data_IF_605551562311
#
_entry.id   IF_605551562311
#
_cell.length_a   1.000
_cell.length_b   1.000
_cell.length_c   1.000
_cell.angle_alpha   90.00
_cell.angle_beta   90.00
_cell.angle_gamma   90.00
#
_symmetry.space_group_name_H-M   'P 1'
#
loop_
_entity.id
_entity.type
_entity.pdbx_description
1 polymer ?
#
# COMPACT_ATOMS: atom_id res chain seq x y z
N UNK A 1 -22.22 27.24 1.54
CA UNK A 1 -22.78 26.57 0.51
C UNK A 1 -21.70 25.36 0.99
N UNK A 2 -22.63 23.78 0.59
CA UNK A 2 -22.21 22.50 1.02
C UNK A 2 -20.91 22.30 -0.58
N UNK A 3 -19.75 21.83 -0.51
CA UNK A 3 -19.30 21.36 -1.61
C UNK A 3 -19.33 19.95 -1.81
N UNK A 4 -20.24 19.43 -2.87
CA UNK A 4 -20.25 17.90 -2.78
C UNK A 4 -19.05 18.12 -3.77
N UNK A 5 -18.52 16.84 -2.72
CA UNK A 5 -17.79 16.12 -3.43
C UNK A 5 -18.01 14.92 -4.48
N UNK A 6 -17.55 14.70 -5.70
CA UNK A 6 -18.34 13.87 -6.27
C UNK A 6 -17.52 12.31 -6.07
N UNK A 7 -17.59 11.31 -6.46
CA UNK A 7 -17.30 9.80 -6.58
C UNK A 7 -15.68 9.85 -7.03
N UNK A 8 -15.84 10.91 -8.31
CA UNK A 8 -14.56 10.60 -9.50
C UNK A 8 -13.83 11.65 -8.69
N UNK A 9 -13.88 12.75 -7.61
CA UNK A 9 -13.18 13.19 -7.07
C UNK A 9 -12.10 12.87 -6.30
N UNK A 10 -13.16 11.66 -5.27
CA UNK A 10 -12.57 10.77 -4.02
C UNK A 10 -11.56 9.69 -5.07
N UNK A 11 -12.13 9.66 -6.03
CA UNK A 11 -10.99 8.03 -7.24
C UNK A 11 -9.64 9.06 -7.22
N UNK A 12 -9.91 10.19 -7.72
CA UNK A 12 -8.93 10.96 -8.27
C UNK A 12 -7.88 11.16 -7.23
N UNK A 13 -8.14 10.86 -5.92
CA UNK A 13 -6.73 11.21 -4.73
C UNK A 13 -7.02 12.61 -4.36
N UNK A 14 -7.64 13.35 -4.66
CA UNK A 14 -7.78 14.53 -4.24
C UNK A 14 -8.21 14.97 -2.44
N UNK A 15 -7.29 14.47 -1.99
CA UNK A 15 -7.68 15.06 -0.55
C UNK A 15 -7.90 16.69 -0.52
N UNK A 16 -9.06 16.93 0.35
CA UNK A 16 -8.80 18.18 0.29
C UNK A 16 -8.59 18.25 1.62
N UNK A 17 -7.61 18.81 1.76
CA UNK A 17 -6.75 19.13 3.03
C UNK A 17 -6.77 20.75 2.67
N UNK A 18 -8.16 21.67 3.91
CA UNK A 18 -7.53 23.03 3.92
C UNK A 18 -6.95 23.76 3.03
N UNK A 19 -7.54 24.25 2.32
CA UNK A 19 -7.04 25.59 1.18
C UNK A 19 -7.67 26.07 -0.05
N UNK A 20 -8.97 26.74 0.77
CA UNK A 20 -10.06 27.08 -0.92
C UNK A 20 -9.36 27.87 -1.55
N UNK A 21 -7.54 28.24 -1.82
CA UNK A 21 -6.69 28.61 -2.79
C UNK A 21 -6.73 27.89 -3.95
N UNK A 22 -6.71 26.99 -3.76
CA UNK A 22 -6.60 25.52 -5.01
C UNK A 22 -7.54 25.61 -5.94
N UNK A 23 -9.02 25.85 -5.50
CA UNK A 23 -10.25 25.65 -6.41
C UNK A 23 -10.86 26.58 -7.58
N UNK A 24 -9.68 27.82 -7.59
CA UNK A 24 -9.62 28.66 -8.64
C UNK A 24 -9.34 28.25 -10.18
N UNK A 25 -8.66 26.63 -10.10
CA UNK A 25 -8.16 26.74 -11.19
C UNK A 25 -9.01 25.30 -12.27
N UNK A 26 -9.89 25.09 -11.70
CA UNK A 26 -10.91 23.94 -12.37
C UNK A 26 -11.82 24.29 -12.78
N UNK A 27 -12.44 25.30 -13.24
CA UNK A 27 -13.24 25.97 -13.70
C UNK A 27 -13.39 27.15 -14.98
N UNK A 28 -12.70 26.98 -15.47
CA UNK A 28 -12.19 27.75 -16.66
C UNK A 28 -12.55 26.95 -17.82
N UNK A 29 -13.13 27.62 -19.21
CA UNK A 29 -13.18 27.22 -20.86
C UNK A 29 -11.46 26.71 -20.85
N UNK A 30 -11.35 26.10 -21.54
CA UNK A 30 -10.06 25.06 -22.25
C UNK A 30 -9.46 26.97 -23.01
N UNK A 31 -8.55 27.55 -22.52
CA UNK A 31 -8.12 27.89 -23.65
C UNK A 31 -7.13 27.07 -24.25
N UNK A 32 -6.89 27.92 -26.15
CA UNK A 32 -6.25 26.33 -26.95
C UNK A 32 -4.84 26.63 -26.10
N UNK A 33 -4.00 25.43 -26.16
CA UNK A 33 -2.65 25.20 -25.75
C UNK A 33 -2.02 26.02 -26.01
N UNK A 34 -1.42 26.97 -25.26
CA UNK A 34 0.01 27.51 -25.09
C UNK A 34 1.21 26.51 -24.99
N UNK A 35 1.83 26.18 -25.61
CA UNK A 35 3.10 25.35 -25.19
C UNK A 35 3.36 24.76 -24.28
N UNK A 36 3.34 23.43 -24.23
CA UNK A 36 3.53 22.75 -22.87
C UNK A 36 4.47 23.29 -21.77
N UNK A 37 4.16 24.15 -20.85
CA UNK A 37 4.54 24.60 -20.13
C UNK A 37 5.02 23.71 -18.97
N UNK A 38 5.76 22.82 -19.05
CA UNK A 38 6.71 21.63 -18.39
C UNK A 38 6.82 22.30 -17.05
N UNK A 39 6.55 22.05 -15.43
CA UNK A 39 6.33 22.90 -15.10
C UNK A 39 8.29 23.20 -14.23
N UNK A 40 8.88 24.30 -13.79
CA UNK A 40 10.11 24.00 -13.54
C UNK A 40 10.27 23.04 -12.84
N UNK A 41 11.43 22.64 -12.79
CA UNK A 41 11.94 21.76 -12.11
C UNK A 41 12.08 22.36 -10.47
N UNK A 42 11.54 21.09 -9.80
CA UNK A 42 11.25 21.70 -8.35
C UNK A 42 11.83 21.77 -7.71
N UNK A 43 11.32 22.40 -6.45
CA UNK A 43 12.27 22.95 -5.50
C UNK A 43 13.36 22.00 -4.47
N UNK A 44 13.66 20.61 -5.03
CA UNK A 44 14.75 19.22 -5.29
C UNK A 44 15.41 19.28 -6.16
N UNK A 45 16.89 19.41 -5.80
CA UNK A 45 17.82 19.24 -6.01
C UNK A 45 18.07 18.31 -7.44
N UNK A 46 18.84 18.03 -8.33
CA UNK A 46 18.71 16.88 -9.15
C UNK A 46 19.24 15.37 -8.41
N UNK A 47 19.00 14.38 -8.70
CA UNK A 47 18.98 13.08 -8.08
C UNK A 47 20.60 13.12 -7.69
N UNK A 48 21.50 13.64 -8.70
CA UNK A 48 22.92 13.70 -8.94
C UNK A 48 23.95 14.69 -8.14
N UNK A 49 22.89 15.60 -7.20
CA UNK A 49 23.25 16.47 -6.31
C UNK A 49 24.09 15.84 -4.91
N UNK A 50 25.09 16.07 -4.34
CA UNK A 50 25.76 15.79 -3.33
C UNK A 50 24.61 15.88 -1.82
N UNK A 51 23.45 17.07 -1.76
CA UNK A 51 22.54 17.15 -0.96
C UNK A 51 21.19 16.40 -1.40
N UNK A 52 20.95 15.76 -2.24
CA UNK A 52 19.03 15.02 -2.72
C UNK A 52 19.70 13.99 -1.50
N UNK A 53 18.57 14.49 -0.55
CA UNK A 53 18.18 13.18 0.09
C UNK A 53 16.45 13.29 0.37
N UNK A 54 15.96 12.60 -0.62
CA UNK A 54 14.17 12.63 -0.37
C UNK A 54 13.67 12.09 0.83
N UNK A 55 14.22 11.23 1.48
CA UNK A 55 13.83 10.86 2.48
C UNK A 55 13.28 12.12 4.06
N UNK A 56 13.84 13.05 3.82
CA UNK A 56 13.97 13.99 4.85
C UNK A 56 12.96 15.39 4.71
N UNK A 57 12.30 14.85 3.36
CA UNK A 57 11.70 16.16 2.70
C UNK A 57 9.95 15.74 3.85
N UNK A 58 9.58 16.92 3.89
CA UNK A 58 8.36 16.69 4.67
C UNK A 58 7.10 17.82 3.14
N UNK A 59 6.04 17.08 4.29
CA UNK A 59 4.72 17.47 2.77
C UNK A 59 4.03 15.86 2.56
N UNK A 60 3.36 15.81 1.52
CA UNK A 60 2.66 14.75 0.94
C UNK A 60 3.60 14.20 -0.27
N UNK A 61 4.43 13.27 0.43
CA UNK A 61 5.40 12.15 -0.26
C UNK A 61 4.98 12.08 -1.78
N UNK A 62 3.90 11.22 -1.64
CA UNK A 62 2.77 10.79 -2.63
C UNK A 62 2.53 11.35 -3.97
N UNK A 63 2.42 12.61 -3.26
CA UNK A 63 1.88 14.29 -4.46
C UNK A 63 2.63 15.25 -4.58
N UNK A 64 3.90 15.23 -4.84
CA UNK A 64 4.39 16.41 -4.55
C UNK A 64 4.62 16.82 -5.91
N UNK A 65 5.01 18.39 -5.61
CA UNK A 65 5.64 18.98 -6.56
C UNK A 65 6.58 18.07 -7.88
N UNK A 66 6.10 18.13 -9.22
CA UNK A 66 6.90 17.26 -10.01
C UNK A 66 6.38 15.88 -10.42
N UNK A 67 5.62 15.40 -9.50
CA UNK A 67 5.12 14.05 -9.81
C UNK A 67 3.91 13.96 -10.07
N UNK A 68 3.37 14.94 -10.60
CA UNK A 68 1.76 14.30 -11.25
C UNK A 68 1.29 15.54 -12.36
N UNK A 69 2.15 16.58 -12.86
CA UNK A 69 1.96 17.56 -13.67
C UNK A 69 1.88 17.07 -15.19
N UNK A 70 2.92 15.82 -15.58
CA UNK A 70 2.92 15.43 -16.34
C UNK A 70 2.42 14.39 -16.80
N UNK A 71 1.82 13.59 -15.84
CA UNK A 71 0.77 12.96 -16.26
C UNK A 71 -0.69 13.38 -15.77
N UNK A 72 -0.84 14.71 -15.55
CA UNK A 72 -2.38 15.04 -15.33
C UNK A 72 -2.03 15.61 -17.40
N UNK A 73 -1.17 16.67 -17.45
CA UNK A 73 -1.08 16.97 -18.78
C UNK A 73 -1.31 16.12 -19.91
N UNK A 74 -1.05 15.42 -19.70
CA UNK A 74 -1.18 13.70 -20.72
C UNK A 74 -2.46 13.38 -20.56
N UNK A 75 -3.22 12.92 -19.38
CA UNK A 75 -4.28 11.87 -18.99
C UNK A 75 -5.32 12.77 -18.90
N UNK A 76 -5.70 13.94 -18.34
CA UNK A 76 -6.71 14.57 -18.39
C UNK A 76 -6.86 15.60 -19.66
N UNK A 77 -5.95 16.06 -20.34
CA UNK A 77 -5.31 17.20 -21.61
C UNK A 77 -5.44 16.86 -22.63
N UNK A 78 -4.88 15.14 -22.86
CA UNK A 78 -4.33 14.66 -23.61
C UNK A 78 -2.85 15.33 -24.58
N UNK A 79 -2.35 15.99 -23.49
CA UNK A 79 -1.52 17.07 -23.86
C UNK A 79 0.14 16.81 -23.51
N UNK A 80 0.88 15.78 -24.45
CA UNK A 80 2.05 15.51 -24.49
C UNK A 80 3.67 16.20 -25.50
N UNK A 81 4.59 16.29 -25.21
CA UNK A 81 5.54 16.45 -25.74
C UNK A 81 5.42 16.37 -27.57
N UNK A 82 5.63 17.31 -28.24
CA UNK A 82 5.76 17.42 -29.71
C UNK A 82 6.71 16.84 -30.13
N UNK A 83 8.15 16.66 -29.50
CA UNK A 83 9.25 15.79 -30.06
C UNK A 83 10.02 15.71 -28.40
N UNK A 84 10.52 14.75 -28.89
CA UNK A 84 11.75 13.65 -27.58
C UNK A 84 12.98 13.80 -28.38
N UNK A 85 14.16 14.53 -27.51
CA UNK A 85 15.30 14.14 -27.62
C UNK A 85 16.23 12.94 -27.59
N UNK A 86 16.29 11.87 -28.60
CA UNK A 86 16.46 11.03 -28.82
C UNK A 86 18.13 11.10 -27.71
N UNK A 87 18.10 10.24 -26.91
CA UNK A 87 19.30 9.61 -25.82
C UNK A 87 19.93 8.56 -26.92
N UNK A 88 21.58 8.33 -26.99
CA UNK A 88 22.59 7.17 -27.70
C UNK A 88 22.45 6.23 -26.61
N UNK A 89 21.11 5.71 -25.71
CA UNK A 89 21.58 4.83 -24.93
C UNK A 89 20.26 3.81 -25.09
N UNK A 90 20.38 2.59 -25.02
CA UNK A 90 20.16 1.20 -25.66
C UNK A 90 20.12 -0.27 -23.98
N UNK A 91 18.50 -0.08 -23.61
CA UNK A 91 18.91 -1.09 -22.67
C UNK A 91 18.26 -2.29 -23.20
N UNK A 92 18.54 -3.67 -21.94
CA UNK A 92 18.37 -4.89 -22.12
C UNK A 92 17.10 -4.87 -21.72
N UNK A 93 16.41 -4.05 -20.72
CA UNK A 93 15.19 -3.88 -19.78
C UNK A 93 14.84 -2.50 -19.76
N UNK A 94 13.94 -1.80 -19.62
CA UNK A 94 13.47 -0.43 -19.04
C UNK A 94 12.10 -1.06 -18.08
N UNK A 95 12.16 -0.80 -17.03
CA UNK A 95 11.28 -0.36 -16.16
C UNK A 95 10.46 0.71 -15.76
N UNK A 96 9.10 0.82 -16.15
CA UNK A 96 8.23 2.00 -15.46
C UNK A 96 7.76 1.64 -14.60
N UNK A 97 8.38 2.23 -13.22
CA UNK A 97 8.03 2.59 -11.46
C UNK A 97 8.98 1.45 -11.36
N UNK A 98 9.59 2.39 -10.31
CA UNK A 98 10.82 1.95 -9.66
C UNK A 98 10.25 1.33 -7.66
N UNK A 99 8.43 0.90 -8.12
CA UNK A 99 7.99 0.68 -7.29
C UNK A 99 8.21 -0.73 -6.76
N UNK A 100 8.07 -1.51 -5.59
CA UNK A 100 8.39 -3.32 -5.21
C UNK A 100 8.35 -4.19 -6.24
N UNK A 101 7.39 -3.81 -7.33
CA UNK A 101 6.61 -4.48 -8.38
C UNK A 101 7.93 -4.51 -9.61
N UNK A 102 8.54 -2.99 -9.84
CA UNK A 102 9.38 -2.55 -10.53
C UNK A 102 10.89 -3.24 -10.21
N UNK A 103 11.03 -2.89 -9.33
CA UNK A 103 12.59 -3.36 -7.91
C UNK A 103 12.32 -5.10 -8.73
N UNK A 104 11.40 -5.60 -8.37
CA UNK A 104 11.11 -7.09 -7.77
C UNK A 104 11.41 -7.67 -9.60
N UNK A 105 10.94 -7.04 -10.79
CA UNK A 105 11.29 -7.32 -11.59
C UNK A 105 12.18 -7.17 -12.51
N UNK A 106 13.02 -6.19 -12.23
CA UNK A 106 14.76 -5.75 -12.59
C UNK A 106 15.76 -6.97 -11.86
N UNK A 107 15.12 -6.73 -10.66
CA UNK A 107 15.87 -8.19 -9.90
C UNK A 107 15.99 -9.46 -10.35
N UNK A 108 15.05 -9.95 -10.40
CA UNK A 108 14.57 -11.35 -11.49
C UNK A 108 15.06 -11.66 -13.05
N UNK A 109 15.07 -10.38 -13.14
CA UNK A 109 15.87 -10.33 -14.97
C UNK A 109 17.23 -10.39 -14.79
N UNK A 110 17.63 -9.50 -14.12
CA UNK A 110 19.24 -9.29 -13.61
C UNK A 110 19.52 -10.81 -13.19
N UNK A 111 19.25 -11.40 -12.63
CA UNK A 111 19.06 -12.76 -11.95
C UNK A 111 19.14 -14.34 -12.92
N UNK A 112 17.99 -13.58 -14.00
CA UNK A 112 18.30 -14.47 -14.90
C UNK A 112 19.19 -14.01 -16.18
N UNK A 113 19.58 -12.93 -16.45
CA UNK A 113 20.35 -12.76 -17.53
C UNK A 113 21.64 -12.07 -17.55
N UNK A 114 21.69 -12.03 -16.08
CA UNK A 114 23.04 -12.25 -15.62
C UNK A 114 23.64 -10.65 -15.00
N UNK A 115 24.75 -10.45 -14.15
CA UNK A 115 25.45 -9.08 -13.67
C UNK A 115 25.34 -7.83 -14.66
N UNK A 116 25.86 -8.30 -16.00
CA UNK A 116 26.09 -7.52 -16.71
C UNK A 116 24.53 -6.60 -17.51
N UNK A 117 23.01 -7.50 -17.09
CA UNK A 117 22.82 -6.87 -18.17
C UNK A 117 22.25 -5.30 -17.60
N UNK A 118 21.66 -4.69 -19.24
CA UNK A 118 21.78 -3.19 -19.07
C UNK A 118 19.95 -2.96 -18.64
N UNK A 119 19.81 -2.47 -17.73
CA UNK A 119 18.75 -2.11 -16.93
C UNK A 119 18.30 -0.18 -16.41
N UNK A 120 17.56 0.13 -16.93
CA UNK A 120 16.67 0.71 -16.30
C UNK A 120 15.42 0.86 -15.74
N UNK A 121 15.43 1.49 -14.35
CA UNK A 121 14.12 1.93 -13.76
C UNK A 121 13.90 3.16 -13.94
N UNK A 122 12.86 3.77 -14.32
CA UNK A 122 12.10 5.17 -14.46
C UNK A 122 11.28 5.11 -13.24
N UNK A 123 11.41 6.24 -12.14
CA UNK A 123 10.29 6.93 -11.63
C UNK A 123 10.05 7.63 -11.83
N UNK A 124 8.83 8.17 -11.46
CA UNK A 124 8.06 9.57 -11.43
C UNK A 124 8.25 10.83 -10.53
N UNK A 125 8.66 9.51 -9.37
CA UNK A 125 8.44 10.62 -8.12
C UNK A 125 9.62 10.94 -7.94
N UNK A 126 10.47 11.52 -6.81
CA UNK A 126 12.03 12.04 -5.94
C UNK A 126 12.02 11.12 -5.45
N UNK A 127 11.71 10.07 -5.71
CA UNK A 127 12.23 8.53 -4.34
C UNK A 127 11.82 7.50 -5.27
N UNK A 128 12.08 6.16 -5.01
CA UNK A 128 11.74 5.03 -5.27
C UNK A 128 10.99 3.95 -3.82
N UNK A 129 10.54 3.37 -3.97
CA UNK A 129 9.78 2.30 -3.15
C UNK A 129 8.14 2.18 -3.50
N UNK A 130 8.06 3.13 -4.20
CA UNK A 130 6.60 3.02 -4.72
C UNK A 130 5.73 4.08 -3.61
N UNK A 131 4.50 3.12 -2.64
CA UNK A 131 3.89 3.07 -1.42
C UNK A 131 5.25 2.84 -0.48
N UNK A 132 6.27 2.37 -0.83
CA UNK A 132 7.15 2.43 0.58
C UNK A 132 7.82 3.00 0.64
N UNK A 133 7.77 4.42 0.85
CA UNK A 133 8.46 5.44 0.80
C UNK A 133 8.81 5.62 2.26
N UNK A 134 9.80 6.35 2.78
CA UNK A 134 10.06 6.28 4.23
C UNK A 134 10.33 7.68 4.33
N UNK A 135 9.86 8.19 5.79
CA UNK A 135 10.16 9.20 6.32
C UNK A 135 10.92 9.70 7.41
N UNK A 136 11.83 10.59 7.46
CA UNK A 136 12.93 10.17 7.96
C UNK A 136 13.19 12.02 8.64
N UNK A 137 13.36 11.83 10.01
CA UNK A 137 13.14 13.43 10.66
C UNK A 137 14.36 12.91 11.84
N UNK A 138 15.07 14.54 12.05
CA UNK A 138 16.08 14.73 12.73
C UNK A 138 15.81 15.77 13.41
N UNK A 139 16.05 15.23 14.91
CA UNK A 139 15.78 16.62 16.17
C UNK A 139 16.71 16.31 17.27
N UNK A 140 17.27 16.92 17.50
CA UNK A 140 18.75 17.32 18.63
C UNK A 140 19.41 15.90 18.68
N UNK A 141 20.03 15.47 17.12
CA UNK A 141 21.12 14.24 16.78
C UNK A 141 20.14 13.28 16.79
N UNK A 142 19.31 13.24 17.07
CA UNK A 142 18.17 12.19 16.77
C UNK A 142 17.58 11.64 16.03
N UNK A 143 17.80 10.39 14.88
CA UNK A 143 16.81 10.26 13.75
C UNK A 143 15.67 9.67 14.24
N UNK A 144 14.55 9.64 13.80
CA UNK A 144 13.21 9.50 13.74
C UNK A 144 12.75 8.80 12.57
N UNK A 145 12.54 7.71 12.58
CA UNK A 145 11.80 6.99 11.20
C UNK A 145 10.45 6.59 11.69
N UNK A 146 9.57 7.10 10.46
CA UNK A 146 8.16 7.05 10.34
C UNK A 146 7.83 6.20 8.92
N UNK A 147 6.62 5.64 9.34
CA UNK A 147 5.96 4.69 8.02
C UNK A 147 5.46 5.98 6.49
N UNK A 148 5.77 4.99 5.51
CA UNK A 148 5.25 5.72 4.62
C UNK A 148 3.70 4.97 4.01
N UNK A 149 3.12 4.20 3.15
CA UNK A 149 2.22 3.89 2.47
C UNK A 149 2.13 2.30 2.65
N UNK A 150 3.07 1.73 2.79
CA UNK A 150 3.13 0.03 3.41
C UNK A 150 4.12 0.05 4.90
N UNK A 151 3.66 -0.97 5.59
CA UNK A 151 3.93 -1.01 6.77
C UNK A 151 4.21 -2.34 6.82
N UNK A 152 3.20 -3.70 6.57
CA UNK A 152 3.94 -4.75 7.38
C UNK A 152 4.10 -5.59 6.17
N UNK A 153 4.81 -6.89 6.87
CA UNK A 153 5.21 -7.77 6.09
C UNK A 153 3.78 -9.07 6.56
N UNK A 154 2.80 -8.97 5.96
CA UNK A 154 2.15 -9.44 6.77
C UNK A 154 2.27 -11.37 6.33
N UNK A 155 2.33 -12.75 7.14
CA UNK A 155 2.19 -13.58 6.95
C UNK A 155 3.92 -14.11 6.29
N UNK A 156 5.18 -13.78 6.40
CA UNK A 156 6.17 -13.57 5.43
C UNK A 156 6.24 -15.39 5.80
N UNK A 157 5.63 -15.82 6.76
CA UNK A 157 6.57 -17.67 6.55
C UNK A 157 5.31 -18.66 5.44
N UNK A 158 4.43 -17.68 5.09
CA UNK A 158 3.37 -17.86 4.09
C UNK A 158 3.74 -17.33 2.89
N UNK A 159 4.90 -17.38 2.48
CA UNK A 159 4.81 -16.16 1.00
C UNK A 159 4.87 -17.40 0.21
N UNK A 160 4.59 -17.36 -0.96
CA UNK A 160 4.87 -18.12 -2.24
C UNK A 160 6.80 -18.64 -2.57
N UNK A 161 6.82 -19.69 -3.22
CA UNK A 161 8.25 -19.93 -3.37
C UNK A 161 8.91 -18.64 -3.95
N UNK A 162 8.50 -18.04 -4.71
CA UNK A 162 8.91 -16.95 -5.61
C UNK A 162 8.99 -15.46 -5.15
N UNK A 163 8.41 -15.21 -4.02
CA UNK A 163 7.89 -14.33 -2.86
C UNK A 163 9.08 -14.52 -2.08
N UNK A 164 9.24 -15.79 -1.41
CA UNK A 164 10.18 -16.01 -0.29
C UNK A 164 11.61 -15.87 -0.67
N UNK A 165 11.79 -16.43 -1.99
CA UNK A 165 13.43 -16.16 -2.61
C UNK A 165 13.46 -15.33 -2.73
N UNK A 166 12.60 -14.10 -3.12
CA UNK A 166 13.10 -12.83 -3.31
C UNK A 166 13.38 -12.01 -1.80
N UNK A 167 12.69 -12.44 -1.09
CA UNK A 167 13.15 -12.24 0.34
C UNK A 167 14.29 -12.74 0.95
N UNK A 168 14.61 -13.89 0.67
CA UNK A 168 15.68 -14.30 1.33
C UNK A 168 16.88 -13.49 0.39
N UNK A 169 17.09 -13.91 -0.89
CA UNK A 169 18.00 -12.87 -1.95
C UNK A 169 18.72 -11.79 -1.43
N UNK A 170 17.21 -11.07 -0.88
CA UNK A 170 18.15 -9.40 -0.23
C UNK A 170 18.33 -9.57 1.28
N UNK A 171 18.13 -10.64 1.47
CA UNK A 171 18.64 -11.31 3.80
C UNK A 171 17.55 -11.47 4.19
N UNK A 172 16.09 -11.14 3.77
CA UNK A 172 15.34 -11.41 4.60
C UNK A 172 15.01 -13.08 4.64
N UNK A 173 15.60 -13.83 5.16
CA UNK A 173 15.18 -15.05 5.10
C UNK A 173 14.49 -15.65 6.62
N UNK A 174 14.11 -17.14 6.59
CA UNK A 174 13.22 -17.31 8.02
C UNK A 174 14.04 -16.75 9.25
N UNK A 175 15.42 -16.87 9.35
CA UNK A 175 16.14 -16.52 10.49
C UNK A 175 15.66 -15.39 10.95
N UNK A 176 16.14 -14.40 10.15
CA UNK A 176 15.79 -12.85 10.34
C UNK A 176 14.63 -12.16 10.22
N UNK A 177 13.43 -12.90 9.54
CA UNK A 177 11.85 -12.85 10.18
C UNK A 177 11.82 -13.41 11.53
N UNK A 178 12.09 -14.52 12.09
CA UNK A 178 12.44 -14.66 13.27
C UNK A 178 12.75 -14.02 14.62
N UNK A 179 14.03 -13.42 13.87
CA UNK A 179 14.23 -12.32 15.00
C UNK A 179 13.77 -10.97 14.92
N UNK A 180 12.86 -10.79 14.07
CA UNK A 180 12.06 -9.61 14.12
C UNK A 180 10.52 -9.49 14.58
N UNK A 181 10.57 -10.35 15.46
CA UNK A 181 9.47 -10.93 16.27
C UNK A 181 9.26 -9.41 16.93
N UNK A 182 7.59 -8.83 16.82
CA UNK A 182 6.85 -7.81 17.26
C UNK A 182 6.69 -8.26 18.89
N UNK A 183 6.40 -9.18 18.79
CA UNK A 183 5.85 -9.41 20.31
C UNK A 183 7.38 -10.12 21.42
N UNK A 184 8.12 -10.11 20.88
CA UNK A 184 9.51 -9.80 22.22
C UNK A 184 8.80 -8.58 22.99
N UNK A 185 9.75 -8.80 24.60
CA UNK A 185 8.89 -7.98 25.14
C UNK A 185 9.75 -6.64 24.88
N UNK A 186 10.63 -6.12 24.68
CA UNK A 186 11.47 -4.95 24.09
C UNK A 186 10.48 -4.23 22.74
N UNK A 187 9.83 -4.61 21.96
CA UNK A 187 9.59 -4.77 20.57
C UNK A 187 7.57 -4.24 21.05
N UNK A 188 7.14 -4.90 21.86
CA UNK A 188 6.01 -4.52 22.67
C UNK A 188 6.41 -3.22 23.54
N UNK A 189 6.86 -2.87 23.49
CA UNK A 189 7.48 -1.73 24.58
C UNK A 189 7.57 -0.85 23.57
N UNK A 190 7.89 -0.67 22.39
CA UNK A 190 7.77 0.52 21.39
C UNK A 190 6.76 0.27 20.71
N UNK A 191 5.58 -0.60 20.78
CA UNK A 191 4.82 -0.66 19.41
C UNK A 191 3.14 -0.25 20.37
N UNK A 192 3.31 0.15 21.70
CA UNK A 192 2.42 0.46 22.77
C UNK A 192 1.87 -1.11 22.98
N UNK A 193 0.77 -0.59 24.06
CA UNK A 193 0.07 -1.69 24.62
C UNK A 193 -0.70 -1.83 23.48
N UNK A 194 -0.95 -3.17 22.64
CA UNK A 194 -1.84 -3.74 22.17
C UNK A 194 -3.46 -3.73 22.43
N UNK A 195 -3.24 -3.82 24.17
CA UNK A 195 -4.21 -4.11 25.03
C UNK A 195 -4.85 -2.60 25.41
N UNK A 196 -4.43 -1.28 24.76
CA UNK A 196 -4.83 -0.27 25.04
C UNK A 196 -6.39 -0.16 25.00
N UNK A 197 -6.76 0.58 25.47
CA UNK A 197 -8.19 0.88 25.44
C UNK A 197 -8.92 2.02 23.97
N UNK A 198 -9.34 1.29 22.79
CA UNK A 198 -9.09 2.21 21.61
C UNK A 198 -10.55 2.54 21.55
N UNK A 199 -10.26 3.44 20.62
CA UNK A 199 -12.26 3.71 20.75
C UNK A 199 -12.56 4.03 18.77
N UNK A 200 -13.65 3.29 19.01
CA UNK A 200 -14.70 3.73 17.43
C UNK A 200 -15.19 4.71 17.14
N UNK A 201 -15.43 5.68 16.50
CA UNK A 201 -15.74 7.29 16.36
C UNK A 201 -17.09 6.59 15.15
N UNK A 202 -18.38 6.36 15.38
CA UNK A 202 -19.67 6.75 14.57
C UNK A 202 -20.19 7.89 14.49
N UNK A 203 -20.97 7.58 13.53
CA UNK A 203 -22.14 8.68 13.27
C UNK A 203 -22.98 9.01 14.64
N UNK A 204 -23.51 10.28 14.79
CA UNK A 204 -24.07 10.57 15.66
C UNK A 204 -25.46 11.54 15.69
N UNK A 205 -26.12 12.08 16.30
CA UNK A 205 -27.53 12.96 16.17
C UNK A 205 -26.25 14.33 16.04
N UNK A 206 -25.42 14.23 16.44
CA UNK A 206 -24.74 16.16 16.64
C UNK A 206 -23.83 15.57 16.51
N UNK A 207 -23.09 15.10 15.64
CA UNK A 207 -21.83 14.59 15.03
C UNK A 207 -21.04 13.35 15.13
N UNK A 208 -20.23 12.78 15.81
CA UNK A 208 -19.96 11.69 15.92
C UNK A 208 -20.24 11.42 17.56
N UNK A 209 -20.26 10.00 18.39
CA UNK A 209 -20.37 9.51 19.12
C UNK A 209 -19.00 8.35 19.21
N UNK A 210 -17.92 8.74 19.94
CA UNK A 210 -17.11 7.78 20.24
C UNK A 210 -17.44 6.58 21.39
N UNK A 211 -17.17 5.23 21.30
CA UNK A 211 -17.16 4.34 22.05
C UNK A 211 -15.75 3.41 22.43
N UNK A 212 -15.39 4.16 23.93
CA UNK A 212 -14.42 3.67 24.31
C UNK A 212 -14.42 2.16 24.28
N UNK A 213 -13.03 1.35 24.42
CA UNK A 213 -12.98 -0.19 24.97
C UNK A 213 -12.24 -0.83 23.83
N UNK A 214 -11.97 -2.14 24.82
CA UNK A 214 -11.09 -3.31 23.94
C UNK A 214 -11.63 -3.70 22.41
N UNK A 215 -11.40 -3.01 21.29
CA UNK A 215 -12.12 -3.57 20.09
C UNK A 215 -11.32 -4.28 19.55
N UNK A 216 -10.38 -4.54 19.71
CA UNK A 216 -9.15 -5.75 19.40
C UNK A 216 -9.99 -6.73 19.87
N UNK A 217 -10.29 -6.67 21.29
CA UNK A 217 -10.50 -8.18 21.80
C UNK A 217 -11.97 -8.47 20.93
N UNK A 218 -12.89 -7.57 20.40
CA UNK A 218 -14.18 -7.65 19.57
C UNK A 218 -13.77 -8.59 18.00
N UNK A 219 -12.94 -7.84 17.37
CA UNK A 219 -12.66 -8.02 16.06
C UNK A 219 -11.91 -9.66 16.09
N UNK A 220 -10.45 -9.92 17.01
CA UNK A 220 -9.99 -10.83 17.17
C UNK A 220 -10.04 -11.87 18.41
N UNK A 221 -11.28 -12.30 19.36
CA UNK A 221 -11.74 -12.80 20.29
C UNK A 221 -10.69 -12.23 21.63
N UNK A 222 -11.02 -12.31 22.63
CA UNK A 222 -10.15 -12.11 23.77
C UNK A 222 -11.27 -11.85 24.96
N UNK A 223 -10.33 -11.39 26.10
CA UNK A 223 -11.02 -10.89 27.35
C UNK A 223 -11.34 -9.51 26.89
N UNK A 224 -13.04 -9.01 27.72
CA UNK A 224 -13.32 -7.77 27.82
C UNK A 224 -14.41 -7.39 26.49
N UNK A 225 -14.23 -8.14 25.80
CA UNK A 225 -15.32 -8.28 24.28
C UNK A 225 -16.26 -7.69 24.88
N UNK A 226 -16.67 -8.45 25.78
CA UNK A 226 -18.58 -8.08 26.44
C UNK A 226 -18.53 -7.27 26.51
N UNK A 227 -17.66 -6.36 27.42
CA UNK A 227 -17.41 -5.25 28.46
C UNK A 227 -17.80 -3.60 26.61
N UNK A 228 -16.88 -4.19 25.97
CA UNK A 228 -16.66 -3.47 24.69
C UNK A 228 -18.25 -3.15 24.05
N UNK A 229 -19.00 -4.47 23.77
CA UNK A 229 -20.08 -4.23 23.13
C UNK A 229 -21.31 -4.05 24.22
N UNK A 230 -21.37 -3.79 25.62
CA UNK A 230 -22.20 -3.42 26.06
C UNK A 230 -22.10 -1.63 26.00
N UNK A 231 -21.18 -0.96 25.44
CA UNK A 231 -20.98 0.33 25.73
C UNK A 231 -21.38 0.77 24.44
N UNK A 232 -22.32 -0.50 23.46
CA UNK A 232 -22.93 0.69 22.42
C UNK A 232 -24.16 0.79 22.28
N UNK A 233 -24.60 1.69 21.89
CA UNK A 233 -25.68 2.78 21.56
C UNK A 233 -26.95 2.20 21.10
N UNK A 234 -26.98 0.88 21.56
CA UNK A 234 -28.24 -0.45 20.52
C UNK A 234 -28.93 -0.42 21.83
N UNK A 235 -29.86 -0.98 21.73
CA UNK A 235 -30.70 -2.07 22.14
C UNK A 235 -29.97 -3.44 23.28
N UNK A 236 -30.51 -3.62 24.78
CA UNK A 236 -29.90 -4.26 25.89
C UNK A 236 -30.01 -5.43 24.74
N UNK A 237 -30.86 -6.16 24.00
CA UNK A 237 -31.17 -7.50 23.03
C UNK A 237 -30.23 -7.58 21.91
N UNK A 238 -30.23 -6.41 21.31
CA UNK A 238 -28.93 -6.43 20.16
C UNK A 238 -27.60 -6.95 20.83
N UNK A 239 -27.41 -5.69 22.32
CA UNK A 239 -26.08 -5.98 22.75
C UNK A 239 -26.27 -7.83 23.18
N UNK A 240 -26.80 -8.37 23.55
CA UNK A 240 -26.87 -10.04 23.86
C UNK A 240 -26.38 -10.62 22.26
N UNK A 241 -27.15 -10.25 21.32
CA UNK A 241 -27.10 -10.74 20.10
C UNK A 241 -25.79 -10.63 19.67
N UNK A 242 -25.12 -9.58 19.73
CA UNK A 242 -23.69 -9.18 19.33
C UNK A 242 -22.76 -10.29 20.38
N UNK A 243 -22.94 -10.12 21.30
CA UNK A 243 -21.78 -10.37 22.13
C UNK A 243 -22.12 -12.43 21.92
N UNK A 244 -23.35 -12.73 21.88
CA UNK A 244 -23.21 -14.22 21.30
C UNK A 244 -22.94 -14.45 19.81
N UNK A 245 -22.94 -13.31 18.96
CA UNK A 245 -22.49 -13.84 17.87
C UNK A 245 -20.83 -13.66 17.74
N UNK A 246 -20.22 -12.39 18.46
CA UNK A 246 -18.64 -12.41 18.78
C UNK A 246 -18.18 -13.43 19.59
N UNK A 247 -18.76 -13.82 20.52
CA UNK A 247 -18.46 -15.28 21.41
C UNK A 247 -18.35 -16.49 20.63
N UNK A 248 -19.49 -16.52 19.58
CA UNK A 248 -19.61 -17.87 18.77
C UNK A 248 -20.68 -18.86 19.71
N UNK A 249 -21.20 -18.08 20.63
CA UNK A 249 -22.00 -19.15 21.81
C UNK A 249 -23.37 -19.61 21.09
N UNK A 250 -23.45 -18.79 19.77
CA UNK A 250 -24.93 -19.51 18.67
C UNK A 250 -24.49 -19.76 17.72
N UNK A 251 -25.23 -20.70 17.10
CA UNK A 251 -25.13 -21.20 15.93
C UNK A 251 -26.45 -20.66 14.83
N UNK A 252 -25.93 -19.44 13.82
CA UNK A 252 -26.87 -18.53 13.25
C UNK A 252 -27.16 -19.47 12.06
N UNK A 253 -26.36 -20.18 11.26
CA UNK A 253 -27.23 -21.00 10.21
C UNK A 253 -27.74 -22.00 10.63
N UNK A 254 -28.37 -22.04 12.12
CA UNK A 254 -29.07 -23.64 12.57
C UNK A 254 -30.20 -23.72 11.62
N UNK A 255 -30.33 -24.95 11.46
CA UNK A 255 -32.03 -25.67 10.67
C UNK A 255 -31.48 -25.80 9.06
N UNK A 256 -29.99 -25.62 9.05
CA UNK A 256 -29.34 -25.53 7.77
C UNK A 256 -28.78 -26.66 7.95
N UNK A 257 -28.82 -27.63 6.59
CA UNK A 257 -27.71 -28.87 6.21
C UNK A 257 -26.78 -28.10 6.04
N UNK A 258 -25.35 -28.77 5.87
CA UNK A 258 -24.15 -28.78 5.39
C UNK A 258 -23.99 -28.02 4.28
N UNK A 259 -24.70 -28.92 3.10
CA UNK A 259 -24.65 -28.34 1.73
C UNK A 259 -25.08 -27.04 1.56
N UNK A 260 -26.18 -26.76 2.56
CA UNK A 260 -27.14 -25.33 2.60
C UNK A 260 -26.22 -24.35 3.52
N UNK A 261 -25.56 -24.31 4.03
CA UNK A 261 -24.66 -23.67 4.70
C UNK A 261 -23.11 -23.14 3.94
N UNK A 262 -22.98 -24.21 3.01
CA UNK A 262 -22.16 -24.06 1.78
C UNK A 262 -22.44 -22.99 1.19
N UNK A 263 -23.90 -23.57 0.10
CA UNK A 263 -24.25 -21.99 -0.57
C UNK A 263 -24.63 -20.89 -0.21
N UNK A 264 -25.05 -21.13 1.32
CA UNK A 264 -25.94 -19.91 2.34
C UNK A 264 -24.47 -18.92 2.25
N UNK A 265 -23.36 -19.10 2.91
CA UNK A 265 -21.86 -18.64 2.67
C UNK A 265 -21.32 -18.09 1.43
N UNK A 266 -21.79 -18.58 0.38
CA UNK A 266 -20.73 -18.21 -0.78
C UNK A 266 -22.08 -17.06 -1.52
N UNK A 267 -23.23 -17.14 -1.75
CA UNK A 267 -24.31 -16.62 -2.40
C UNK A 267 -25.13 -15.45 -1.49
N UNK A 268 -25.12 -15.10 -0.30
CA UNK A 268 -25.39 -14.18 0.94
C UNK A 268 -24.28 -13.87 0.60
N UNK A 269 -24.69 -12.27 0.57
CA UNK A 269 -23.52 -10.96 1.54
C UNK A 269 -23.71 -10.89 2.69
N UNK A 270 -23.00 -10.72 3.70
CA UNK A 270 -22.16 -10.17 4.89
C UNK A 270 -23.51 -9.63 5.80
N UNK A 271 -23.83 -8.58 5.29
CA UNK A 271 -24.57 -7.38 5.50
C UNK A 271 -26.27 -7.90 5.82
N UNK A 272 -26.48 -8.78 4.73
CA UNK A 272 -27.60 -9.46 4.31
C UNK A 272 -27.66 -10.96 5.83
N UNK A 273 -27.24 -11.35 5.75
CA UNK A 273 -26.71 -12.20 6.68
C UNK A 273 -26.86 -11.39 8.28
N UNK A 274 -26.25 -9.91 8.41
CA UNK A 274 -26.37 -10.19 9.87
C UNK A 274 -27.87 -9.42 10.06
N UNK A 275 -28.39 -8.81 9.29
CA UNK A 275 -30.09 -8.75 9.20
C UNK A 275 -30.62 -9.97 9.85
N UNK A 276 -30.75 -10.63 7.88
CA UNK A 276 -31.55 -11.88 7.77
C UNK A 276 -31.12 -13.11 9.16
N UNK A 277 -30.11 -13.46 9.53
CA UNK A 277 -30.03 -14.38 10.58
C UNK A 277 -29.40 -14.30 11.84
N UNK A 278 -28.56 -13.35 12.00
CA UNK A 278 -27.97 -12.67 13.11
C UNK A 278 -29.20 -11.59 13.76
N UNK A 279 -30.01 -11.15 13.19
CA UNK A 279 -30.95 -10.69 13.68
C UNK A 279 -31.06 -8.84 14.09
N UNK A 280 -29.60 -7.99 13.73
CA UNK A 280 -29.55 -7.01 13.90
C UNK A 280 -30.46 -6.28 13.62
N UNK A 281 -30.88 -4.73 13.86
CA UNK A 281 -31.28 -4.25 13.67
C UNK A 281 -30.42 -3.18 12.13
N UNK A 282 -31.42 -2.19 11.28
CA UNK A 282 -30.31 -1.54 10.14
C UNK A 282 -29.50 -0.47 10.53
N UNK A 283 -29.66 -0.01 11.84
CA UNK A 283 -29.05 1.00 12.24
C UNK A 283 -27.84 0.34 12.56
N UNK A 284 -27.75 -0.68 13.35
CA UNK A 284 -26.65 -1.70 13.74
C UNK A 284 -25.32 -1.73 12.64
N UNK A 285 -26.12 -2.49 11.71
CA UNK A 285 -25.39 -2.69 11.02
C UNK A 285 -24.15 -1.96 10.33
N UNK A 286 -23.99 -0.47 10.05
CA UNK A 286 -23.04 0.04 9.71
C UNK A 286 -21.75 0.29 10.64
N UNK A 287 -22.03 -0.52 12.40
CA UNK A 287 -20.92 -0.19 13.17
C UNK A 287 -19.97 -1.45 12.50
N UNK A 288 -20.84 -2.29 12.96
CA UNK A 288 -20.03 -3.51 12.03
C UNK A 288 -19.47 -3.25 10.71
N UNK A 289 -19.98 -2.74 9.84
CA UNK A 289 -19.53 -2.13 8.59
C UNK A 289 -18.12 -1.51 8.52
N UNK A 290 -17.88 -0.88 9.57
CA UNK A 290 -16.48 0.21 9.92
C UNK A 290 -15.43 -0.67 9.93
N UNK A 291 -15.70 -2.00 10.70
CA UNK A 291 -14.64 -2.62 11.43
C UNK A 291 -14.20 -3.92 9.91
N UNK A 292 -15.10 -4.01 8.94
CA UNK A 292 -14.94 -4.59 7.54
C UNK A 292 -14.54 -3.81 6.40
N UNK A 293 -14.69 -2.63 6.89
CA UNK A 293 -14.18 -1.70 5.57
C UNK A 293 -12.69 -1.10 6.31
N UNK A 294 -12.15 -1.26 7.62
CA UNK A 294 -11.26 -1.38 8.03
C UNK A 294 -10.00 -2.38 7.50
N UNK A 295 -10.40 -3.67 7.41
CA UNK A 295 -9.73 -5.18 6.94
C UNK A 295 -9.73 -4.94 5.35
N UNK A 296 -11.13 -4.66 4.63
CA UNK A 296 -11.33 -5.32 3.31
C UNK A 296 -10.88 -4.10 2.53
N UNK A 297 -11.14 -2.77 2.92
CA UNK A 297 -11.84 -1.96 1.60
C UNK A 297 -13.00 -1.69 1.25
N UNK A 298 -13.86 -2.79 1.38
CA UNK A 298 -15.36 -3.12 0.75
C UNK A 298 -16.67 -2.75 1.87
N UNK A 299 -17.20 -2.75 1.71
CA UNK A 299 -18.23 -2.92 2.88
C UNK A 299 -19.03 -4.16 2.72
N UNK A 300 -19.76 -4.54 3.54
CA UNK A 300 -20.59 -6.26 3.41
C UNK A 300 -21.26 -6.43 2.90
N UNK A 301 -22.03 -5.00 2.22
CA UNK A 301 -22.75 -5.48 0.76
C UNK A 301 -21.86 -5.73 -0.05
N UNK A 302 -20.60 -5.65 -0.36
CA UNK A 302 -19.79 -6.57 -1.42
C UNK A 302 -19.30 -6.99 -1.43
N UNK A 303 -19.15 -8.15 -0.21
CA UNK A 303 -18.54 -9.48 -0.01
C UNK A 303 -19.59 -10.08 0.63
N UNK A 304 -19.31 -11.64 -0.03
CA UNK A 304 -20.38 -12.89 0.35
C UNK A 304 -19.62 -13.07 1.89
N UNK A 305 -20.35 -13.62 2.41
CA UNK A 305 -20.41 -14.26 3.92
C UNK A 305 -18.85 -14.64 4.05
N UNK A 306 -19.01 -16.00 3.38
CA UNK A 306 -17.14 -16.57 3.10
C UNK A 306 -16.07 -15.43 2.71
N UNK A 307 -16.29 -14.54 2.06
CA UNK A 307 -15.43 -13.33 1.79
C UNK A 307 -15.08 -12.52 3.09
N UNK A 308 -15.94 -12.09 3.24
CA UNK A 308 -15.64 -11.19 4.92
C UNK A 308 -15.40 -12.27 5.18
N UNK A 309 -15.96 -13.00 6.20
CA UNK A 309 -15.04 -13.87 6.97
C UNK A 309 -13.36 -14.42 7.04
N UNK A 310 -13.05 -15.14 5.60
CA UNK A 310 -12.02 -15.11 4.85
C UNK A 310 -10.77 -13.90 5.12
N UNK A 311 -11.68 -12.23 4.90
CA UNK A 311 -10.89 -11.58 5.31
C UNK A 311 -10.80 -10.46 6.62
N UNK A 312 -11.39 -11.66 7.46
CA UNK A 312 -11.21 -11.46 9.11
C UNK A 312 -12.61 -10.98 9.75
N UNK A 313 -13.46 -10.55 9.19
CA UNK A 313 -15.12 -10.04 9.72
C UNK A 313 -15.08 -11.35 10.74
N UNK A 314 -15.98 -10.95 11.41
CA UNK A 314 -16.46 -12.21 12.33
C UNK A 314 -17.54 -12.41 12.00
N UNK A 315 -17.71 -13.93 12.90
CA UNK A 315 -18.94 -15.28 12.53
C UNK A 315 -18.45 -16.16 12.20
N UNK A 316 -17.13 -16.71 12.28
CA UNK A 316 -16.75 -18.30 11.98
C UNK A 316 -17.12 -18.70 13.10
N UNK A 317 -17.06 -18.79 14.21
CA UNK A 317 -17.11 -19.15 15.63
C UNK A 317 -18.82 -19.60 15.67
N UNK A 318 -19.72 -18.66 15.35
CA UNK A 318 -21.13 -18.16 15.25
C UNK A 318 -22.00 -19.41 13.80
N UNK A 319 -21.27 -19.80 13.02
CA UNK A 319 -21.47 -21.00 12.15
C UNK A 319 -21.82 -22.50 12.93
N UNK A 320 -22.11 -22.66 13.88
CA UNK A 320 -21.99 -24.47 14.24
C UNK A 320 -21.03 -24.76 14.31
N UNK A 321 -20.67 -25.97 14.66
CA UNK A 321 -19.57 -26.75 15.03
C UNK A 321 -18.78 -26.89 13.70
N UNK A 322 -18.97 -26.77 12.21
CA UNK A 322 -18.48 -26.61 11.37
C UNK A 322 -17.46 -25.37 11.73
N UNK A 323 -18.23 -24.18 11.95
CA UNK A 323 -17.89 -22.74 11.64
C UNK A 323 -16.22 -23.16 12.88
N UNK A 324 -17.21 -23.63 13.96
CA UNK A 324 -16.10 -23.71 15.35
C UNK A 324 -14.67 -24.53 14.93
N UNK A 325 -14.81 -25.88 14.21
CA UNK A 325 -13.27 -26.70 13.93
C UNK A 325 -13.17 -26.01 12.81
N UNK A 326 -13.13 -25.49 11.83
CA UNK A 326 -12.56 -24.70 10.72
C UNK A 326 -11.83 -23.53 11.43
N UNK A 327 -12.30 -22.70 12.34
CA UNK A 327 -11.94 -22.11 13.14
C UNK A 327 -10.82 -22.58 14.73
N UNK A 328 -11.19 -24.05 14.93
CA UNK A 328 -9.57 -24.48 15.75
C UNK A 328 -8.96 -24.88 14.95
N UNK A 329 -9.06 -25.56 13.63
CA UNK A 329 -7.92 -25.90 12.87
C UNK A 329 -7.48 -24.96 12.15
N UNK A 330 -7.64 -23.70 11.44
CA UNK A 330 -7.77 -22.58 10.91
C UNK A 330 -7.19 -21.87 12.53
N UNK A 331 -7.22 -22.13 13.29
CA UNK A 331 -6.52 -20.97 13.77
C UNK A 331 -5.25 -20.88 14.15
N UNK A 332 -4.31 -22.17 13.69
CA UNK A 332 -2.69 -21.88 13.59
C UNK A 332 -2.65 -21.60 12.33
N UNK A 333 -3.66 -21.97 11.14
CA UNK A 333 -3.21 -21.11 10.04
C UNK A 333 -3.51 -19.98 10.39
N UNK A 334 -4.44 -19.27 10.96
CA UNK A 334 -5.13 -17.69 11.67
C UNK A 334 -3.80 -17.00 12.32
N UNK A 335 -3.29 -17.93 12.58
CA UNK A 335 -2.14 -17.40 13.83
C UNK A 335 -0.78 -16.84 12.50
N UNK A 336 -1.05 -18.20 11.54
CA UNK A 336 0.07 -17.71 10.58
C UNK A 336 0.07 -16.57 9.55
N UNK A 337 -1.45 -16.45 9.44
CA UNK A 337 -2.20 -15.39 8.65
C UNK A 337 -2.11 -14.12 9.54
N UNK A 338 -1.75 -14.08 10.83
CA UNK A 338 -1.50 -12.48 11.73
C UNK A 338 -0.27 -13.15 11.83
N UNK A 339 0.66 -13.50 11.59
CA UNK A 339 2.39 -13.35 11.48
C UNK A 339 2.59 -11.80 10.88
N UNK A 340 2.62 -10.80 11.24
CA UNK A 340 2.99 -9.32 11.25
C UNK A 340 4.46 -9.39 11.57
N UNK A 341 5.49 -8.65 10.74
CA UNK A 341 6.86 -8.43 11.19
C UNK A 341 6.55 -7.25 10.41
N UNK A 342 7.63 -6.38 10.99
CA UNK A 342 8.13 -4.69 10.35
C UNK A 342 9.12 -4.03 10.40
N UNK A 343 10.34 -3.16 9.59
CA UNK A 343 10.69 -2.68 9.58
C UNK A 343 10.39 -0.79 10.52
N UNK A 344 11.44 -0.61 11.19
CA UNK A 344 11.23 1.02 11.84
C UNK A 344 10.66 2.17 10.61
N UNK A 345 10.64 1.67 9.26
CA UNK A 345 10.38 2.11 8.57
C UNK A 345 9.18 1.48 7.71
N UNK A 346 8.94 0.54 7.98
CA UNK A 346 7.80 -0.12 7.28
C UNK A 346 8.68 -0.81 5.85
N UNK A 347 8.16 -1.31 5.07
CA UNK A 347 8.65 -1.75 3.41
C UNK A 347 9.78 -0.85 2.96
N UNK A 348 9.66 -0.03 3.48
CA UNK A 348 10.79 1.76 2.61
C UNK A 348 12.54 0.28 3.06
N UNK A 349 12.44 -0.17 3.72
CA UNK A 349 13.79 -0.97 4.25
C UNK A 349 13.33 -2.12 2.95
N UNK A 350 12.33 -3.06 2.98
CA UNK A 350 12.69 -3.90 1.56
C UNK A 350 12.85 -3.14 0.19
N UNK A 351 12.19 -2.26 0.07
CA UNK A 351 12.87 -1.36 -1.04
C UNK A 351 14.07 -1.06 -1.19
N UNK A 352 14.85 -0.21 -0.17
CA UNK A 352 16.03 0.06 -0.28
C UNK A 352 16.86 -1.26 -0.36
N UNK A 353 16.83 -2.30 0.31
CA UNK A 353 17.61 -3.39 -0.13
C UNK A 353 17.41 -4.36 -1.29
N UNK A 354 15.92 -3.73 -1.99
CA UNK A 354 16.66 -4.27 -3.64
C UNK A 354 17.24 -3.30 -4.36
N UNK A 355 17.15 -1.83 -4.33
CA UNK A 355 17.80 -1.21 -4.95
C UNK A 355 19.57 -1.13 -4.23
N UNK A 356 19.62 -1.24 -2.82
CA UNK A 356 21.10 -1.82 -2.60
C UNK A 356 21.64 -3.14 -3.68
N UNK A 357 20.79 -4.12 -3.66
CA UNK A 357 21.58 -5.08 -4.07
C UNK A 357 21.30 -4.94 -5.91
N UNK A 358 20.28 -4.03 -6.31
CA UNK A 358 20.70 -3.49 -7.98
C UNK A 358 21.97 -2.43 -7.74
N UNK A 359 21.80 -1.89 -7.12
CA UNK A 359 22.96 -0.37 -7.27
C UNK A 359 23.40 -0.24 -5.95
N UNK A 360 24.81 -1.32 -5.94
CA UNK A 360 24.91 -1.16 -4.31
C UNK A 360 26.00 -0.03 -4.19
N UNK A 361 26.34 0.67 -4.88
CA UNK A 361 27.16 2.01 -4.57
C UNK A 361 26.29 2.97 -3.95
N UNK A 362 24.76 2.67 -3.95
CA UNK A 362 23.78 3.28 -3.25
C UNK A 362 24.36 3.32 -1.69
N UNK A 363 24.49 2.03 -1.01
CA UNK A 363 24.82 2.29 0.18
C UNK A 363 25.80 0.88 0.44
N UNK A 364 27.29 1.71 0.02
CA UNK A 364 28.59 0.50 0.26
C UNK A 364 28.42 0.04 1.46
N UNK A 365 28.27 0.77 2.54
CA UNK A 365 29.05 0.31 3.71
C UNK A 365 27.80 -0.76 4.82
N UNK A 366 26.39 -0.61 3.55
CA UNK A 366 25.49 -1.89 4.38
C UNK A 366 26.44 -2.89 3.75
N UNK A 367 26.07 -3.99 5.33
CA UNK A 367 26.45 -5.43 5.27
C UNK A 367 25.23 -6.71 5.00
N UNK A 368 24.15 -5.96 5.34
CA UNK A 368 22.65 -7.24 5.50
C UNK A 368 22.01 -6.13 6.11
N UNK A 369 20.20 -7.33 6.02
CA UNK A 369 19.27 -6.45 6.54
C UNK A 369 18.81 -5.57 7.52
N UNK A 370 19.32 -5.70 8.70
CA UNK A 370 19.71 -5.42 9.82
C UNK A 370 20.50 -3.97 9.85
N UNK A 371 21.30 -3.78 8.87
CA UNK A 371 22.03 -1.86 8.75
C UNK A 371 20.86 -1.11 7.63
N UNK A 372 19.90 -2.13 7.35
CA UNK A 372 19.14 -1.01 6.15
C UNK A 372 18.22 0.02 6.70
N UNK A 373 17.71 0.31 8.10
CA UNK A 373 17.24 1.29 8.35
C UNK A 373 17.90 2.60 9.14
N UNK A 374 19.20 2.08 8.92
CA UNK A 374 20.07 3.38 9.65
C UNK A 374 20.32 3.46 8.50
N UNK A 375 21.37 2.87 7.66
CA UNK A 375 21.96 3.23 6.33
C UNK A 375 21.52 4.78 5.47
N UNK A 376 22.34 5.05 5.34
CA UNK A 376 22.33 6.53 4.77
C UNK A 376 22.61 5.78 3.14
N UNK A 377 21.69 6.53 2.10
CA UNK A 377 21.74 6.30 1.16
C UNK A 377 22.21 7.39 -0.05
N UNK A 378 23.13 6.81 -0.99
CA UNK A 378 23.96 8.02 -1.50
C UNK A 378 23.00 7.91 -2.78
N UNK A 379 21.79 8.94 -3.21
CA UNK A 379 20.91 8.61 -4.39
C UNK A 379 21.76 9.21 -5.83
N UNK A 380 22.90 10.00 -5.34
CA UNK A 380 23.54 10.39 -6.80
C UNK A 380 24.37 9.33 -7.05
N UNK A 381 24.53 8.16 -6.19
CA UNK A 381 25.17 6.77 -7.03
C UNK A 381 23.89 6.25 -7.93
N UNK A 382 22.23 6.77 -8.24
CA UNK A 382 21.82 5.75 -8.54
C UNK A 382 21.30 5.54 -10.01
N UNK A 383 22.00 6.94 -11.03
CA UNK A 383 22.10 7.06 -12.40
C UNK A 383 23.31 7.13 -13.00
N UNK A 384 24.59 6.34 -12.59
CA UNK A 384 25.82 6.35 -13.05
C UNK A 384 25.85 5.70 -14.26
N UNK A 385 26.65 6.43 -15.47
CA UNK A 385 26.88 5.90 -16.61
C UNK A 385 27.20 4.51 -16.82
N UNK A 386 28.58 4.26 -15.69
CA UNK A 386 29.28 3.10 -15.85
C UNK A 386 28.51 1.96 -15.07
N UNK A 387 27.44 2.01 -15.00
CA UNK A 387 26.79 0.80 -14.16
C UNK A 387 25.48 0.40 -15.07
N UNK A 388 25.76 -1.42 -14.69
CA UNK A 388 24.85 -2.11 -15.54
C UNK A 388 23.23 -1.98 -15.42
N UNK A 389 23.01 -1.52 -13.96
CA UNK A 389 21.80 -1.24 -13.53
C UNK A 389 21.82 0.41 -12.96
N UNK A 390 20.97 1.00 -13.75
CA UNK A 390 20.60 2.62 -13.31
C UNK A 390 19.11 2.85 -13.32
N UNK A 391 19.10 3.81 -12.04
CA UNK A 391 17.41 4.73 -11.96
C UNK A 391 17.55 5.78 -12.12
N UNK A 392 16.49 6.64 -12.61
CA UNK A 392 15.98 8.02 -13.22
C UNK A 392 14.71 8.20 -12.59
N UNK A 393 15.14 8.79 -10.82
CA UNK A 393 14.00 9.29 -10.35
C UNK A 393 13.46 10.69 -11.10
N UNK A 394 12.23 11.63 -10.66
CA UNK A 394 11.72 12.50 -10.97
C UNK A 394 11.36 12.28 -12.68
N UNK A 395 11.13 11.54 -13.38
CA UNK A 395 11.16 10.75 -14.72
C UNK A 395 10.21 9.89 -15.43
N UNK A 396 8.77 10.73 -15.52
CA UNK A 396 7.62 10.36 -16.05
C UNK A 396 7.49 9.67 -17.46
N UNK A 397 7.55 8.37 -17.43
CA UNK A 397 6.90 7.66 -18.90
C UNK A 397 5.47 8.16 -19.42
N UNK A 398 5.60 8.44 -20.93
CA UNK A 398 4.14 9.27 -21.65
C UNK A 398 4.52 8.33 -22.62
N UNK A 399 4.92 7.32 -22.84
CA UNK A 399 4.48 6.56 -24.22
C UNK A 399 5.60 5.78 -24.45
N UNK A 400 4.92 4.30 -24.45
CA UNK A 400 5.57 3.52 -25.24
C UNK A 400 5.30 2.42 -25.94
N UNK A 401 6.12 2.23 -26.77
CA UNK A 401 5.61 1.79 -27.97
C UNK A 401 6.94 0.65 -29.00
N UNK A 402 6.54 -0.50 -29.32
CA UNK A 402 6.80 -1.07 -30.15
C UNK A 402 7.09 -0.78 -31.59
N UNK A 403 8.75 -0.74 -31.79
CA UNK A 403 9.65 -0.26 -33.43
C UNK A 403 9.61 -1.68 -33.87
N UNK A 404 10.05 -1.07 -35.18
CA UNK A 404 10.65 -2.26 -35.69
C UNK A 404 12.11 -2.74 -35.49
N UNK A 405 12.28 -4.31 -35.50
CA UNK A 405 13.08 -5.13 -35.29
C UNK A 405 12.92 -5.42 -33.51
N UNK A 406 11.46 -5.86 -32.96
CA UNK A 406 10.95 -6.06 -31.42
C UNK A 406 12.26 -5.18 -30.50
N UNK A 407 12.45 -4.28 -30.98
CA UNK A 407 12.42 -3.19 -30.47
C UNK A 407 11.33 -1.90 -29.47
N UNK A 408 11.60 -1.95 -28.46
CA UNK A 408 10.90 -0.58 -27.29
C UNK A 408 11.74 0.34 -27.39
N UNK A 409 11.18 1.52 -28.39
CA UNK A 409 10.95 3.14 -27.88
C UNK A 409 10.44 3.45 -25.90
N UNK A 410 10.97 3.97 -25.17
CA UNK A 410 10.35 5.08 -24.30
C UNK A 410 10.81 6.05 -24.29
N UNK A 411 9.43 7.09 -24.39
CA UNK A 411 9.16 8.23 -24.51
C UNK A 411 9.19 8.57 -22.39
N UNK A 412 9.95 9.74 -22.15
CA UNK A 412 9.88 10.03 -21.12
C UNK A 412 10.35 11.81 -20.86
N UNK A 413 9.44 12.17 -19.58
CA UNK A 413 10.03 13.86 -19.38
C UNK A 413 10.79 13.46 -17.93
N UNK A 414 12.07 14.15 -18.31
CA UNK A 414 12.71 14.16 -16.88
C UNK A 414 13.19 15.44 -16.59
N UNK A 415 12.39 16.29 -15.33
CA UNK A 415 12.58 17.82 -14.97
C UNK A 415 12.25 18.39 -15.98
N UNK A 416 11.01 18.32 -16.49
CA UNK A 416 11.08 18.99 -18.26
C UNK A 416 11.54 18.28 -19.36
N UNK A 417 12.40 18.19 -19.32
CA UNK A 417 12.88 17.55 -20.73
C UNK A 417 12.25 16.68 -21.43
N UNK A 418 11.86 16.63 -22.48
CA UNK A 418 11.58 15.40 -22.86
C UNK A 418 12.65 14.39 -23.94
N UNK A 419 12.46 13.35 -23.33
CA UNK A 419 13.99 12.56 -23.64
C UNK A 419 13.36 10.97 -24.16
N UNK A 420 13.78 10.34 -25.57
CA UNK A 420 13.67 9.15 -25.72
C UNK A 420 14.73 8.07 -25.73
N UNK A 421 14.70 6.68 -25.24
CA UNK A 421 15.70 5.76 -25.22
C UNK A 421 15.24 4.50 -25.61
N UNK A 422 15.85 3.75 -26.10
CA UNK A 422 15.11 2.62 -26.78
C UNK A 422 15.59 1.06 -25.67
N UNK A 423 14.78 -0.14 -26.14
CA UNK A 423 15.21 -0.42 -24.80
C UNK A 423 14.97 -2.50 -26.20
N UNK A 424 15.33 -3.20 -25.37
CA UNK A 424 14.74 -4.89 -26.04
C UNK A 424 13.60 -4.89 -25.44
N UNK A 425 12.93 -4.78 -24.04
CA UNK A 425 11.94 -5.55 -23.35
C UNK A 425 11.57 -4.10 -22.70
N UNK A 426 10.76 -3.47 -22.35
CA UNK A 426 10.06 -3.07 -21.18
C UNK A 426 9.16 -3.63 -20.67
N UNK A 427 9.01 -3.50 -19.41
CA UNK A 427 7.82 -3.86 -17.92
C UNK A 427 7.23 -2.61 -17.57
N UNK A 428 5.60 -2.45 -17.86
CA UNK A 428 5.11 -1.31 -17.76
C UNK A 428 4.59 -1.82 -15.77
N UNK A 429 5.51 -1.49 -14.45
CA UNK A 429 5.26 -1.86 -13.77
C UNK A 429 4.86 -0.45 -12.24
N UNK A 430 3.63 0.70 -13.19
CA UNK A 430 3.14 1.74 -12.62
C UNK A 430 2.10 0.91 -12.57
N UNK A 431 1.17 1.77 -12.22
CA UNK A 431 -0.53 1.72 -11.38
C UNK A 431 -1.08 1.71 -12.70
N UNK A 432 -1.86 0.44 -13.12
CA UNK A 432 -2.23 0.05 -14.61
C UNK A 432 -3.62 0.90 -15.33
N UNK A 433 -4.33 1.95 -14.23
CA UNK A 433 -5.32 2.71 -14.67
C UNK A 433 -4.60 3.68 -15.65
N UNK A 434 -3.20 4.09 -15.27
CA UNK A 434 -2.46 4.98 -16.26
C UNK A 434 -2.42 4.65 -17.55
N UNK A 435 -1.90 3.04 -17.80
CA UNK A 435 -1.76 2.65 -19.13
C UNK A 435 -2.41 3.55 -20.52
N UNK A 436 -3.84 3.06 -20.53
CA UNK A 436 -4.51 3.66 -21.43
C UNK A 436 -4.31 4.83 -22.19
N UNK A 437 -3.34 5.77 -21.16
CA UNK A 437 -3.51 7.09 -21.52
C UNK A 437 -1.78 7.56 -22.65
#
# INVERSE_FOLDING_TARGET
MAIQITRRDFMNGIAIGAGGALLQGCGGDPEPPANLSLAPPTKFSPPNASAYYPPTLTGMRGSHEGSFEVAHALAWRGEKPAHYQPLDEHYDLVVVGAGMSGLAAAWFYRKKMGPDARILLLDNHDDFGGHAKRNEFHHDGRMMLSLGGAQNLDSPSGYSKVAGGLMADIGIDDDFVAAMDINTPDNMALAGKLDADNGVALPGPNGHVTIGGNWNAVMYGGEGYEKTLRALPVSVGEQDTLIDFFGGKRDFLDGLSLSEKWEYVNSVNYNQFLLERVGLAEETVPILNAIILHLTGLSGWNLTVLEAIGNGASGIRSMGWVGKTVASVGGSFLDSLLEVRMFPDGNASVARLLVQKLIPGVAPDMTGPEDVAAAHFEYGALDRENQATRMRLNSTAVGVREVEGSRVEIDYVQQGNPLRITADHCVLACYNGLIPH
#
